data_IF_535821472353
#
_entry.id   IF_535821472353
#
_cell.length_a   1.000
_cell.length_b   1.000
_cell.length_c   1.000
_cell.angle_alpha   90.00
_cell.angle_beta   90.00
_cell.angle_gamma   90.00
#
_symmetry.space_group_name_H-M   'P 1'
#
loop_
_entity.id
_entity.type
_entity.pdbx_description
1 polymer ?
#
# COMPACT_ATOMS: atom_id res chain seq x y z
N UNK A 1 3.37 36.15 -8.63
CA UNK A 1 2.53 35.01 -8.86
C UNK A 1 3.04 33.78 -8.52
N UNK A 2 2.47 33.36 -7.68
CA UNK A 2 2.91 31.82 -6.97
C UNK A 2 2.55 30.92 -8.15
N UNK A 3 3.10 29.48 -8.22
CA UNK A 3 3.08 28.57 -9.52
C UNK A 3 3.17 27.17 -8.27
N UNK A 4 1.51 26.93 -8.86
CA UNK A 4 1.43 25.74 -8.03
C UNK A 4 2.33 24.83 -7.97
N UNK A 5 2.71 24.24 -6.74
CA UNK A 5 3.62 22.63 -7.12
C UNK A 5 2.55 21.43 -7.48
N UNK A 6 3.81 20.87 -8.31
CA UNK A 6 3.22 19.46 -9.06
C UNK A 6 1.83 18.67 -8.06
N UNK A 7 1.13 17.82 -8.22
CA UNK A 7 0.85 16.61 -7.44
C UNK A 7 1.74 15.87 -7.08
N UNK A 8 2.67 15.46 -7.59
CA UNK A 8 3.55 14.65 -7.13
C UNK A 8 4.74 14.97 -6.12
N UNK A 9 4.99 16.61 -6.45
CA UNK A 9 5.72 17.07 -5.04
C UNK A 9 4.46 17.43 -3.90
N UNK A 10 4.12 17.82 -4.04
CA UNK A 10 3.00 18.10 -2.79
C UNK A 10 2.43 16.64 -1.90
N UNK A 11 2.80 15.55 -3.10
CA UNK A 11 2.60 13.88 -2.45
C UNK A 11 3.62 13.44 -1.84
N UNK A 12 5.06 13.85 -2.28
CA UNK A 12 6.09 13.26 -1.91
C UNK A 12 6.56 14.18 -0.59
N UNK A 13 5.96 15.74 -0.51
CA UNK A 13 6.30 16.53 1.46
C UNK A 13 5.64 15.84 2.04
N UNK A 14 3.71 15.14 1.87
CA UNK A 14 3.40 14.36 2.81
C UNK A 14 3.45 13.25 2.99
N UNK A 15 3.93 12.41 2.00
CA UNK A 15 5.18 10.87 2.41
C UNK A 15 6.25 10.78 3.73
N UNK A 16 6.75 12.47 2.97
CA UNK A 16 8.26 12.56 3.74
C UNK A 16 7.91 12.75 6.08
N UNK A 17 6.59 13.29 5.34
CA UNK A 17 6.21 13.80 6.80
C UNK A 17 5.72 12.66 7.60
N UNK A 18 5.09 11.77 6.75
CA UNK A 18 4.97 10.21 7.37
C UNK A 18 5.95 9.24 7.95
N UNK A 19 6.67 9.29 7.50
CA UNK A 19 7.67 8.93 7.21
C UNK A 19 8.78 9.16 8.11
N UNK A 20 8.77 10.07 8.82
CA UNK A 20 9.49 10.90 9.74
C UNK A 20 8.61 10.43 11.19
N UNK A 21 7.49 9.81 11.38
CA UNK A 21 6.83 9.54 12.58
C UNK A 21 7.44 7.78 12.69
N UNK A 22 7.31 7.21 11.75
CA UNK A 22 7.19 5.90 11.69
C UNK A 22 8.41 5.24 10.55
N UNK A 23 8.34 4.22 11.04
CA UNK A 23 9.28 3.08 10.41
C UNK A 23 8.71 1.27 10.69
N UNK A 24 9.01 0.95 9.49
CA UNK A 24 8.84 -0.74 9.71
C UNK A 24 9.69 -1.23 10.39
N UNK A 25 9.67 -2.53 11.00
CA UNK A 25 10.30 -3.86 11.92
C UNK A 25 9.99 -4.82 11.20
N UNK A 26 10.62 -5.88 12.00
CA UNK A 26 10.75 -7.05 11.57
C UNK A 26 9.46 -7.57 12.13
N UNK A 27 8.97 -7.14 13.71
CA UNK A 27 8.00 -7.38 14.48
C UNK A 27 6.94 -6.51 13.65
N UNK A 28 6.74 -5.16 13.09
CA UNK A 28 5.62 -4.81 12.70
C UNK A 28 6.06 -3.82 11.48
N UNK A 29 5.83 -4.64 10.37
CA UNK A 29 6.87 -3.82 8.98
C UNK A 29 5.84 -3.63 8.39
N UNK A 30 6.32 -1.71 7.74
CA UNK A 30 5.64 -1.19 7.10
C UNK A 30 4.87 -1.59 5.28
N UNK A 31 3.48 -1.83 5.44
CA UNK A 31 2.76 -1.54 4.61
C UNK A 31 2.87 0.07 3.92
N UNK A 32 3.32 -0.74 2.95
CA UNK A 32 3.44 0.73 1.99
C UNK A 32 2.73 0.40 0.59
N UNK A 33 1.71 1.57 0.03
CA UNK A 33 0.85 1.28 -1.03
C UNK A 33 1.52 2.78 -1.81
N UNK A 34 1.51 2.17 -3.30
CA UNK A 34 1.35 3.77 -4.21
C UNK A 34 0.70 3.32 -5.34
N UNK A 35 -0.03 4.25 -6.37
CA UNK A 35 -0.90 3.89 -7.50
C UNK A 35 -0.30 4.71 -8.25
N UNK A 36 -0.33 4.36 -9.25
CA UNK A 36 -0.37 5.16 -10.61
C UNK A 36 -1.84 5.54 -11.35
N UNK A 37 -1.72 5.85 -12.46
CA UNK A 37 -3.02 5.96 -13.11
C UNK A 37 -3.55 4.98 -13.53
N UNK A 38 -2.64 3.64 -13.87
CA UNK A 38 -3.31 2.28 -14.46
C UNK A 38 -3.60 1.42 -13.10
N UNK A 39 -2.35 1.12 -12.52
CA UNK A 39 -1.70 0.64 -11.43
C UNK A 39 -1.92 0.76 -9.98
N UNK A 40 -1.86 0.13 -8.90
CA UNK A 40 -1.73 0.05 -7.71
C UNK A 40 -0.61 -0.94 -7.08
N UNK A 41 0.15 -0.58 -6.42
CA UNK A 41 1.80 -1.46 -5.77
C UNK A 41 1.01 -1.51 -4.51
N UNK A 42 1.62 -2.79 -3.46
CA UNK A 42 1.50 -2.71 -2.22
C UNK A 42 2.80 -3.24 -1.83
N UNK A 43 3.52 -2.88 -1.08
CA UNK A 43 4.91 -3.62 -0.15
C UNK A 43 4.52 -3.41 1.05
N UNK A 44 4.89 -4.65 1.80
CA UNK A 44 5.05 -5.05 3.27
C UNK A 44 6.99 -4.77 3.45
N UNK A 45 7.43 -3.33 4.32
CA UNK A 45 9.01 -3.48 4.09
C UNK A 45 9.64 -3.65 5.69
N UNK A 46 10.60 -4.11 5.59
CA UNK A 46 11.19 -4.41 7.01
C UNK A 46 12.34 -3.14 7.01
N UNK A 47 11.85 -2.13 7.32
CA UNK A 47 13.15 -0.72 7.13
C UNK A 47 14.36 -0.92 7.77
N UNK A 48 14.18 -1.71 9.12
CA UNK A 48 15.49 -1.84 9.87
C UNK A 48 16.59 -2.50 9.09
N UNK A 49 16.43 -3.38 7.80
CA UNK A 49 17.66 -3.85 7.34
C UNK A 49 17.08 -3.67 5.54
N UNK A 50 15.96 -2.66 5.62
CA UNK A 50 15.80 -2.46 3.73
C UNK A 50 15.47 -3.65 3.06
N UNK A 51 14.62 -4.35 3.70
CA UNK A 51 14.10 -5.66 2.96
C UNK A 51 12.66 -5.71 2.46
N UNK A 52 12.44 -6.02 1.40
CA UNK A 52 10.78 -5.89 0.86
C UNK A 52 10.61 -7.78 1.67
N UNK A 53 9.23 -7.66 2.01
CA UNK A 53 8.78 -9.16 2.56
C UNK A 53 8.06 -10.29 1.97
N UNK A 54 7.33 -9.07 1.48
CA UNK A 54 6.29 -9.25 0.43
C UNK A 54 5.51 -8.12 -0.30
N UNK A 55 4.72 -8.59 -1.57
CA UNK A 55 4.95 -7.49 -2.78
C UNK A 55 3.45 -8.22 -3.60
N UNK A 56 2.67 -7.22 -3.68
CA UNK A 56 1.59 -7.25 -4.68
C UNK A 56 1.44 -6.19 -5.65
N UNK A 57 0.93 -6.52 -7.17
CA UNK A 57 0.38 -5.29 -8.02
C UNK A 57 -0.41 -5.70 -8.19
N UNK A 58 -1.84 -5.02 -8.68
CA UNK A 58 -2.57 -5.28 -10.28
C UNK A 58 -1.45 -5.26 -11.57
N UNK A 59 0.06 -5.34 -11.78
CA UNK A 59 0.41 -5.91 -13.12
C UNK A 59 0.36 -7.23 -12.93
N UNK A 60 0.59 -8.04 -12.00
CA UNK A 60 0.88 -9.15 -11.72
C UNK A 60 -0.24 -9.97 -12.20
N UNK A 61 -0.11 -11.44 -13.32
CA UNK A 61 -0.61 -12.08 -13.93
C UNK A 61 -1.94 -12.09 -13.55
N UNK A 62 -1.71 -13.31 -12.09
CA UNK A 62 -2.16 -13.51 -11.71
C UNK A 62 -3.58 -13.12 -10.65
N UNK A 63 -3.13 -11.60 -10.50
CA UNK A 63 -4.11 -11.19 -10.04
C UNK A 63 -4.99 -10.07 -10.66
N UNK A 64 -4.49 -9.42 -11.79
CA UNK A 64 -4.81 -9.23 -13.02
C UNK A 64 -5.93 -9.66 -14.04
N UNK A 65 -5.84 -11.03 -14.09
CA UNK A 65 -6.96 -12.10 -14.43
C UNK A 65 -8.08 -11.69 -13.59
N UNK A 66 -8.14 -12.20 -12.43
CA UNK A 66 -9.53 -11.71 -11.85
C UNK A 66 -9.80 -10.55 -11.18
N UNK A 67 -9.14 -9.20 -12.59
CA UNK A 67 -9.95 -7.86 -12.76
C UNK A 67 -10.22 -7.53 -14.15
N UNK A 68 -11.62 -7.40 -13.98
CA UNK A 68 -12.00 -6.13 -14.97
C UNK A 68 -10.84 -5.06 -15.67
N UNK A 69 -10.89 -4.28 -14.59
CA UNK A 69 -9.96 -2.88 -14.38
C UNK A 69 -9.33 -2.89 -13.47
N UNK A 70 -7.91 -2.43 -13.69
CA UNK A 70 -6.57 -2.40 -12.93
C UNK A 70 -6.64 -1.10 -11.91
N UNK A 71 -7.50 0.05 -12.23
CA UNK A 71 -7.03 1.46 -11.70
C UNK A 71 -8.55 1.69 -10.76
N UNK A 72 -9.47 1.11 -10.32
CA UNK A 72 -10.82 1.57 -9.70
C UNK A 72 -10.78 0.71 -7.88
N UNK A 73 -11.37 1.23 -7.36
CA UNK A 73 -11.88 1.01 -6.13
C UNK A 73 -11.95 -0.98 -5.75
N UNK A 74 -12.69 -1.56 -6.56
CA UNK A 74 -12.72 -3.38 -6.87
C UNK A 74 -11.26 -3.58 -6.83
N UNK A 75 -10.44 -2.92 -7.70
CA UNK A 75 -9.08 -3.72 -7.65
C UNK A 75 -8.57 -3.46 -6.55
N UNK A 76 -8.17 -2.08 -6.23
CA UNK A 76 -8.21 -1.76 -5.09
C UNK A 76 -8.13 -2.81 -3.30
N UNK A 77 -9.60 -2.81 -3.54
CA UNK A 77 -10.04 -3.60 -2.60
C UNK A 77 -9.27 -5.27 -2.66
N UNK A 78 -9.36 -5.76 -3.84
CA UNK A 78 -8.55 -7.39 -4.34
C UNK A 78 -7.53 -7.15 -4.18
N UNK A 79 -6.86 -5.73 -4.44
CA UNK A 79 -4.51 -5.87 -3.97
C UNK A 79 -4.82 -6.07 -2.62
N UNK A 80 -5.51 -5.46 -1.79
CA UNK A 80 -5.53 -5.26 -0.32
C UNK A 80 -5.64 -6.72 0.43
N UNK A 81 -6.71 -7.63 -0.46
CA UNK A 81 -7.00 -9.46 -0.01
C UNK A 81 -5.60 -9.62 -0.23
N UNK A 82 -5.14 -9.65 -1.54
CA UNK A 82 -3.82 -10.32 -1.83
C UNK A 82 -2.92 -9.90 -0.87
N UNK A 83 -2.45 -9.24 -0.91
CA UNK A 83 -1.60 -8.52 0.34
C UNK A 83 -1.63 -9.22 1.25
N UNK A 84 -2.69 -8.73 1.88
CA UNK A 84 -3.03 -9.69 3.38
C UNK A 84 -2.42 -11.37 3.52
N UNK A 85 -3.45 -11.66 2.72
CA UNK A 85 -3.20 -13.31 2.28
C UNK A 85 -1.53 -14.05 2.12
N UNK A 86 -1.09 -12.75 1.56
CA UNK A 86 0.27 -13.18 1.50
C UNK A 86 1.17 -13.03 2.76
N UNK A 87 0.69 -11.92 3.33
CA UNK A 87 1.55 -11.51 4.43
C UNK A 87 1.08 -12.28 5.93
N UNK A 88 -0.14 -13.18 5.84
CA UNK A 88 -0.41 -14.19 6.16
C UNK A 88 0.48 -15.43 6.40
N UNK A 89 0.74 -15.80 4.74
CA UNK A 89 1.29 -16.84 4.96
C UNK A 89 2.46 -16.72 5.55
N UNK A 90 2.92 -15.87 5.71
CA UNK A 90 4.45 -15.25 6.24
C UNK A 90 4.53 -15.39 7.71
N UNK A 91 3.37 -15.03 7.72
CA UNK A 91 2.96 -14.90 9.47
C UNK A 91 3.40 -13.82 10.07
N UNK A 92 3.38 -12.71 9.20
CA UNK A 92 2.97 -11.28 9.43
C UNK A 92 1.63 -11.31 9.68
N UNK A 93 1.28 -10.19 10.28
CA UNK A 93 -0.29 -10.26 11.18
C UNK A 93 -0.78 -8.69 11.49
N UNK A 94 0.68 -8.02 11.87
CA UNK A 94 0.61 -6.57 12.54
C UNK A 94 1.27 -5.89 11.66
N UNK A 95 1.00 -4.82 11.10
CA UNK A 95 2.00 -3.84 10.33
C UNK A 95 1.58 -2.70 10.35
N UNK A 96 2.36 -1.46 9.39
CA UNK A 96 2.22 0.12 10.19
C UNK A 96 1.55 0.51 8.43
N UNK A 97 0.91 0.91 8.77
CA UNK A 97 0.28 1.74 7.46
C UNK A 97 0.79 2.54 7.13
N UNK A 98 1.24 2.83 5.63
CA UNK A 98 2.59 3.80 4.97
C UNK A 98 1.46 4.22 4.11
N UNK A 99 0.49 5.48 3.84
CA UNK A 99 -0.17 5.82 2.81
C UNK A 99 -0.03 6.16 1.79
N UNK A 100 1.88 6.40 1.79
CA UNK A 100 2.66 6.82 0.24
C UNK A 100 2.22 8.27 0.08
N UNK A 101 2.04 8.91 1.18
CA UNK A 101 1.50 10.86 1.14
C UNK A 101 0.19 11.16 0.28
N UNK A 102 -0.33 9.49 -0.44
CA UNK A 102 -2.10 9.87 -0.58
C UNK A 102 -2.92 10.13 0.17
N UNK A 103 -4.16 11.04 -0.09
CA UNK A 103 -5.32 10.94 1.27
C UNK A 103 -6.17 9.51 1.25
N UNK A 104 -6.38 9.54 2.35
CA UNK A 104 -6.82 8.33 3.15
C UNK A 104 -8.75 7.79 2.56
N UNK A 105 -8.72 7.81 1.09
CA UNK A 105 -10.22 8.04 0.84
C UNK A 105 -10.13 6.97 -0.29
N UNK A 106 -11.26 6.59 -0.83
CA UNK A 106 -11.25 6.29 -2.67
C UNK A 106 -10.43 4.74 -2.33
N UNK A 107 -9.02 4.56 -3.42
CA UNK A 107 -8.95 3.46 -3.58
C UNK A 107 -7.81 2.93 -2.75
N UNK A 108 -7.24 4.07 -1.88
CA UNK A 108 -6.30 3.87 -1.25
C UNK A 108 -7.12 3.04 0.20
N UNK A 109 -8.07 3.94 0.82
CA UNK A 109 -8.95 3.19 2.09
C UNK A 109 -9.86 2.11 1.60
N UNK A 110 -10.03 1.70 0.34
CA UNK A 110 -10.36 0.32 -0.20
C UNK A 110 -9.37 -0.69 0.11
N UNK A 111 -8.02 -0.47 -0.25
CA UNK A 111 -7.25 -1.62 -0.23
C UNK A 111 -6.67 -1.79 1.54
N UNK A 112 -7.08 -0.17 2.29
CA UNK A 112 -6.55 -0.73 3.68
C UNK A 112 -7.87 -1.25 4.09
N UNK A 113 -8.80 -1.26 3.78
CA UNK A 113 -10.74 -2.36 4.39
C UNK A 113 -10.21 -3.47 4.22
N UNK A 114 -9.85 -3.60 2.98
CA UNK A 114 -9.58 -5.22 2.33
C UNK A 114 -8.54 -5.90 2.88
N UNK A 115 -7.35 -5.18 3.12
CA UNK A 115 -6.53 -5.81 3.78
C UNK A 115 -6.66 -5.88 5.47
N UNK A 116 -7.46 -5.36 6.21
CA UNK A 116 -7.88 -5.56 7.39
C UNK A 116 -9.13 -6.64 7.44
N UNK A 117 -10.03 -6.29 6.86
CA UNK A 117 -10.56 -8.21 6.61
C UNK A 117 -10.11 -9.07 6.49
N UNK A 118 -9.07 -8.91 5.97
CA UNK A 118 -8.29 -10.37 5.40
C UNK A 118 -8.00 -10.22 6.69
N UNK A 119 -7.39 -9.99 7.71
CA UNK A 119 -7.10 -10.63 8.86
C UNK A 119 -5.37 -9.53 9.45
N UNK A 120 -5.25 -8.59 8.48
CA UNK A 120 -3.89 -7.67 9.24
C UNK A 120 -4.25 -6.31 10.10
N UNK A 121 -3.71 -6.50 10.81
CA UNK A 121 -3.81 -5.48 12.14
C UNK A 121 -3.13 -4.21 11.96
N UNK A 122 -3.36 -2.88 12.00
CA UNK A 122 -3.19 -1.88 12.08
C UNK A 122 -4.23 -0.89 11.97
#
# INVERSE_FOLDING_TARGET
MVSKESRTKVRLKKHKRIRNRFSGTAERPRLAVFRSNNHMYAQIIDDSVGNTLVAASTLQKDVKAELEKTNNVDAAAYLGKVIAEKALEKGIKEVVFDRGGFIYQGKIQALADAAREAGLEF
#
